data_IF_248211254687
#
_entry.id   IF_248211254687
#
_cell.length_a   1.000
_cell.length_b   1.000
_cell.length_c   1.000
_cell.angle_alpha   90.00
_cell.angle_beta   90.00
_cell.angle_gamma   90.00
#
_symmetry.space_group_name_H-M   'P 1'
#
loop_
_entity.id
_entity.type
_entity.pdbx_description
1 polymer ?
#
# COMPACT_ATOMS: atom_id res chain seq x y z
N UNK A 1 2.92 19.12 12.27
CA UNK A 1 2.30 19.18 11.19
C UNK A 1 1.09 18.95 11.71
N UNK A 2 0.99 17.27 12.28
CA UNK A 2 -0.41 16.44 12.02
C UNK A 2 -1.17 16.82 13.74
N UNK A 3 -0.56 17.64 14.36
CA UNK A 3 -0.93 17.05 15.66
C UNK A 3 -2.46 17.20 16.12
N UNK A 4 -3.38 16.32 16.81
CA UNK A 4 -4.88 16.18 16.86
C UNK A 4 -5.58 15.45 15.45
N UNK A 5 -4.47 15.10 14.40
CA UNK A 5 -5.24 14.17 13.51
C UNK A 5 -4.69 12.83 13.37
N UNK A 6 -4.08 12.24 14.66
CA UNK A 6 -3.29 10.66 14.89
C UNK A 6 -4.74 9.93 14.67
N UNK A 7 -5.75 10.69 15.63
CA UNK A 7 -6.98 9.57 15.51
C UNK A 7 -7.53 9.25 14.33
N UNK A 8 -7.67 10.10 13.70
CA UNK A 8 -8.20 10.05 12.18
C UNK A 8 -7.60 8.96 11.21
N UNK A 9 -6.32 9.37 11.14
CA UNK A 9 -4.88 8.07 10.61
C UNK A 9 -5.44 6.93 10.75
N UNK A 10 -5.48 6.39 12.81
CA UNK A 10 -5.65 5.54 13.02
C UNK A 10 -6.91 4.89 13.37
N UNK A 11 -7.70 5.33 13.18
CA UNK A 11 -8.92 4.50 12.50
C UNK A 11 -9.75 4.25 11.32
N UNK A 12 -8.51 4.63 10.30
CA UNK A 12 -8.75 4.82 9.21
C UNK A 12 -7.56 3.49 8.15
N UNK A 13 -6.47 3.96 9.33
CA UNK A 13 -5.25 2.79 9.53
C UNK A 13 -6.00 1.29 9.65
N UNK A 14 -6.69 1.00 10.67
CA UNK A 14 -7.12 0.06 10.85
C UNK A 14 -8.43 -0.87 10.13
N UNK A 15 -9.29 0.22 9.89
CA UNK A 15 -10.10 -0.25 8.75
C UNK A 15 -9.60 -0.64 7.61
N UNK A 16 -8.51 0.03 7.09
CA UNK A 16 -7.88 -0.30 5.90
C UNK A 16 -7.42 -1.55 5.80
N UNK A 17 -6.66 -2.14 7.26
CA UNK A 17 -5.56 -3.23 7.48
C UNK A 17 -6.70 -4.12 7.18
N UNK A 18 -7.86 -4.28 7.73
CA UNK A 18 -8.79 -5.56 8.33
C UNK A 18 -9.02 -5.26 6.58
N UNK A 19 -9.53 -4.76 5.67
CA UNK A 19 -9.66 -4.74 4.27
C UNK A 19 -8.85 -5.45 3.46
N UNK A 20 -7.31 -5.36 3.57
CA UNK A 20 -5.97 -5.66 3.03
C UNK A 20 -6.02 -7.21 3.40
N UNK A 21 -6.16 -7.64 4.64
CA UNK A 21 -5.94 -8.85 4.79
C UNK A 21 -7.03 -9.77 4.27
N UNK A 22 -8.64 -9.36 4.32
CA UNK A 22 -9.60 -10.00 3.30
C UNK A 22 -8.91 -10.35 1.71
N UNK A 23 -8.58 -9.03 1.33
CA UNK A 23 -8.17 -8.83 0.03
C UNK A 23 -6.78 -10.14 -0.44
N UNK A 24 -5.96 -9.89 0.83
CA UNK A 24 -4.90 -10.91 0.36
C UNK A 24 -5.77 -12.85 0.83
N UNK A 25 -6.04 -12.72 1.95
CA UNK A 25 -6.98 -14.43 2.19
C UNK A 25 -7.36 -14.57 1.00
N UNK A 26 -8.52 -13.95 -0.02
CA UNK A 26 -9.25 -14.35 -1.08
C UNK A 26 -8.23 -14.65 -2.24
N UNK A 27 -7.20 -13.67 -2.23
CA UNK A 27 -6.31 -13.61 -3.37
C UNK A 27 -5.38 -15.41 -2.97
N UNK A 28 -4.87 -14.91 -2.15
CA UNK A 28 -4.38 -16.56 -1.63
C UNK A 28 -5.40 -17.65 -2.20
N UNK A 29 -6.28 -18.27 -1.94
CA UNK A 29 -7.14 -18.49 -2.03
C UNK A 29 -7.46 -18.69 -3.37
N UNK A 30 -7.42 -18.20 -3.78
CA UNK A 30 -7.76 -17.88 -5.34
C UNK A 30 -6.73 -18.70 -5.90
N UNK A 31 -5.24 -18.42 -5.49
CA UNK A 31 -4.25 -18.82 -6.12
C UNK A 31 -4.65 -20.42 -6.46
N UNK A 32 -4.88 -21.07 -5.28
CA UNK A 32 -4.49 -22.32 -4.92
C UNK A 32 -6.37 -23.16 -5.96
N UNK A 33 -7.35 -22.17 -5.45
CA UNK A 33 -8.14 -23.03 -5.84
C UNK A 33 -9.19 -22.55 -7.34
N UNK A 34 -8.76 -21.15 -7.65
CA UNK A 34 -9.44 -20.65 -9.25
C UNK A 34 -10.68 -20.67 -8.84
N UNK A 35 -11.24 -19.34 -8.00
CA UNK A 35 -12.78 -19.79 -7.79
C UNK A 35 -13.38 -18.61 -8.07
N UNK A 36 -12.51 -17.29 -8.23
CA UNK A 36 -12.58 -15.90 -8.40
C UNK A 36 -12.94 -15.86 -10.09
N UNK A 37 -13.90 -15.06 -10.42
CA UNK A 37 -13.99 -14.86 -11.60
C UNK A 37 -13.00 -13.87 -11.76
N UNK A 38 -12.67 -13.51 -13.51
CA UNK A 38 -11.30 -12.94 -14.24
C UNK A 38 -11.39 -11.35 -13.47
N UNK A 39 -12.54 -11.14 -13.64
CA UNK A 39 -13.53 -9.47 -13.32
C UNK A 39 -13.26 -8.96 -12.34
N UNK A 40 -13.27 -9.89 -10.74
CA UNK A 40 -13.33 -10.45 -9.71
C UNK A 40 -11.68 -10.00 -9.30
N UNK A 41 -10.90 -11.25 -10.07
CA UNK A 41 -9.82 -10.83 -9.33
C UNK A 41 -9.14 -9.84 -9.81
N UNK A 42 -8.95 -9.49 -11.19
CA UNK A 42 -8.32 -7.76 -11.57
C UNK A 42 -8.91 -6.86 -10.78
N UNK A 43 -10.08 -6.75 -9.98
CA UNK A 43 -10.60 -5.83 -9.28
C UNK A 43 -9.66 -6.29 -7.60
N UNK A 44 -9.66 -7.26 -7.90
CA UNK A 44 -8.76 -7.53 -6.07
C UNK A 44 -7.38 -7.34 -6.34
N UNK A 45 -6.72 -7.81 -7.29
CA UNK A 45 -5.40 -7.37 -7.91
C UNK A 45 -4.97 -6.12 -8.05
N UNK A 46 -5.72 -5.14 -8.87
CA UNK A 46 -5.83 -3.68 -8.11
C UNK A 46 -6.15 -3.07 -6.60
N UNK A 47 -6.47 -3.88 -6.18
CA UNK A 47 -6.72 -3.49 -4.33
C UNK A 47 -5.67 -3.71 -3.82
N UNK A 48 -5.02 -5.15 -4.20
CA UNK A 48 -3.25 -6.00 -3.14
C UNK A 48 -2.58 -4.33 -3.83
N UNK A 49 -2.10 -3.92 -5.00
CA UNK A 49 -1.04 -3.36 -5.20
C UNK A 49 -1.35 -1.50 -4.43
N UNK A 50 -2.71 -1.13 -5.23
CA UNK A 50 -2.75 0.22 -4.97
C UNK A 50 -3.27 0.56 -2.91
N UNK A 51 -4.19 -0.34 -2.72
CA UNK A 51 -4.52 -0.46 -1.56
C UNK A 51 -3.39 -0.50 -0.28
N UNK A 52 -2.26 -1.49 -0.66
CA UNK A 52 -1.28 -1.73 0.19
C UNK A 52 -0.52 -0.60 0.09
N UNK A 53 -0.20 0.35 -0.78
CA UNK A 53 0.71 1.57 -0.76
C UNK A 53 -0.26 2.89 -0.04
N UNK A 54 -1.60 2.53 -0.19
CA UNK A 54 -2.38 3.59 0.68
C UNK A 54 -2.19 3.07 2.65
N UNK A 55 -2.61 2.24 2.38
CA UNK A 55 -2.18 1.39 3.82
C UNK A 55 -1.26 2.03 4.52
N UNK A 56 -0.17 1.58 3.85
CA UNK A 56 1.44 2.14 4.04
C UNK A 56 1.43 3.67 4.51
N UNK A 57 0.67 4.68 3.52
CA UNK A 57 0.71 6.04 3.83
C UNK A 57 0.61 6.19 5.00
N UNK A 58 -1.34 6.01 5.22
CA UNK A 58 -2.30 6.12 6.30
C UNK A 58 -1.28 6.03 7.62
N UNK A 59 -0.92 4.57 7.60
CA UNK A 59 -0.28 4.29 9.35
C UNK A 59 0.98 4.68 9.03
N UNK A 60 2.04 4.94 7.98
CA UNK A 60 3.16 5.82 8.48
C UNK A 60 3.08 7.58 8.86
N UNK A 61 1.55 8.10 8.14
CA UNK A 61 1.22 9.72 8.47
C UNK A 61 0.84 9.49 10.38
N UNK A 62 -0.16 8.07 10.79
CA UNK A 62 -0.41 8.37 12.40
C UNK A 62 1.06 7.78 12.93
N UNK A 63 2.08 7.28 12.34
CA UNK A 63 3.11 6.65 13.37
C UNK A 63 3.95 8.72 13.14
N UNK A 64 4.16 9.24 12.30
CA UNK A 64 4.15 10.06 12.13
C UNK A 64 3.89 11.63 12.73
N UNK A 65 2.72 11.51 13.17
CA UNK A 65 1.75 12.59 13.58
C UNK A 65 2.29 12.67 15.23
N UNK A 66 2.82 11.98 15.79
CA UNK A 66 3.54 11.61 17.33
C UNK A 66 5.09 11.91 16.95
N UNK A 67 5.19 11.97 15.94
CA UNK A 67 7.12 12.70 16.14
C UNK A 67 7.25 14.01 16.09
N UNK A 68 8.95 14.44 15.87
CA UNK A 68 9.16 15.79 15.87
C UNK A 68 9.00 15.74 14.32
N UNK A 69 8.63 17.34 13.63
CA UNK A 69 8.71 17.62 12.76
C UNK A 69 9.74 17.63 11.43
N UNK A 70 10.89 17.17 11.91
CA UNK A 70 12.16 16.61 10.68
C UNK A 70 11.74 15.43 10.25
N UNK A 71 11.02 14.85 11.17
CA UNK A 71 10.69 12.96 10.49
C UNK A 71 9.43 13.20 9.90
N UNK A 72 8.47 14.12 10.12
CA UNK A 72 7.54 14.55 9.55
C UNK A 72 7.52 14.71 7.88
N UNK A 73 8.79 15.51 7.87
CA UNK A 73 8.98 16.07 6.35
C UNK A 73 10.22 15.07 5.84
N UNK A 74 10.81 14.41 6.61
CA UNK A 74 11.50 12.91 5.66
C UNK A 74 10.77 11.86 5.43
N UNK A 75 9.65 11.78 5.54
CA UNK A 75 7.96 10.81 5.62
C UNK A 75 7.36 11.28 4.48
N UNK A 76 7.12 12.40 4.46
CA UNK A 76 5.92 13.00 3.63
C UNK A 76 6.69 12.83 2.36
N UNK A 77 8.96 13.34 2.16
CA UNK A 77 9.38 13.40 1.08
C UNK A 77 9.58 12.36 0.60
N UNK A 78 9.65 11.17 1.04
CA UNK A 78 9.91 9.53 0.73
C UNK A 78 8.40 9.45 -0.43
N UNK A 79 7.30 9.62 1.10
CA UNK A 79 5.84 9.13 0.41
C UNK A 79 5.61 9.77 -0.95
N UNK A 80 5.89 11.10 -0.87
CA UNK A 80 5.82 12.21 -2.31
C UNK A 80 7.02 11.38 -3.63
N UNK A 81 7.86 10.70 -3.28
CA UNK A 81 8.73 10.14 -3.94
C UNK A 81 7.83 8.88 -4.57
N UNK A 82 7.70 8.10 -3.92
CA UNK A 82 6.66 6.71 -4.33
C UNK A 82 5.61 6.86 -5.00
N UNK A 83 4.47 8.47 -4.67
CA UNK A 83 3.69 8.76 -5.58
C UNK A 83 3.89 9.41 -6.80
N UNK A 84 4.83 9.95 -6.75
CA UNK A 84 5.81 10.75 -8.03
C UNK A 84 6.23 9.48 -9.24
N UNK A 85 6.58 8.37 -8.76
CA UNK A 85 6.70 7.20 -9.20
C UNK A 85 6.24 6.22 -9.75
N UNK A 86 4.54 6.04 -9.24
CA UNK A 86 3.39 5.88 -9.52
C UNK A 86 2.79 5.90 -10.83
N UNK A 87 3.71 7.63 -11.63
CA UNK A 87 3.21 7.75 -12.72
C UNK A 87 4.18 7.16 -14.12
N UNK A 88 5.35 6.69 -13.47
CA UNK A 88 6.16 6.64 -14.04
C UNK A 88 5.97 5.19 -14.62
N UNK A 89 5.53 4.44 -15.62
CA UNK A 89 5.55 3.06 -16.25
C UNK A 89 6.94 2.46 -16.41
N UNK A 90 6.70 0.99 -15.91
CA UNK A 90 8.19 0.33 -16.10
C UNK A 90 8.75 0.25 -14.36
N UNK A 91 7.98 1.66 -13.59
CA UNK A 91 8.97 1.69 -12.44
C UNK A 91 8.53 0.71 -11.50
N UNK A 92 7.54 -0.01 -11.30
CA UNK A 92 7.00 -1.13 -10.50
C UNK A 92 6.86 -2.56 -11.07
N UNK A 93 7.27 -2.39 -12.77
CA UNK A 93 7.69 -3.69 -12.98
C UNK A 93 8.84 -3.73 -12.96
N UNK A 94 10.12 -2.96 -12.67
CA UNK A 94 11.57 -2.64 -13.06
C UNK A 94 11.98 -3.34 -11.43
N UNK A 95 10.49 -2.75 -10.17
CA UNK A 95 11.16 -2.66 -8.88
C UNK A 95 10.64 -4.33 -8.52
N UNK A 96 9.82 -5.24 -8.83
CA UNK A 96 8.98 -5.99 -8.42
C UNK A 96 10.15 -7.34 -9.43
N UNK A 97 10.91 -6.65 -10.55
CA UNK A 97 11.35 -7.89 -11.25
C UNK A 97 13.01 -7.38 -10.49
N UNK A 98 13.19 -7.81 -9.08
CA UNK A 98 14.76 -8.08 -9.12
C UNK A 98 15.09 -8.87 -9.86
N UNK A 99 15.72 -9.21 -10.70
CA UNK A 99 16.67 -9.67 -11.65
C UNK A 99 15.65 -10.39 -12.58
N UNK A 100 15.65 -10.33 -13.79
CA UNK A 100 15.75 -11.12 -14.80
C UNK A 100 17.14 -11.48 -15.03
N UNK A 101 17.19 -12.65 -14.93
CA UNK A 101 18.08 -13.81 -15.56
C UNK A 101 18.95 -15.13 -14.64
N UNK A 102 18.78 -16.15 -15.40
CA UNK A 102 19.06 -17.27 -14.56
C UNK A 102 18.09 -18.65 -14.61
N UNK A 103 18.68 -18.53 -16.08
CA UNK A 103 18.08 -20.16 -16.66
C UNK A 103 16.51 -20.18 -17.14
#
# INVERSE_FOLDING_TARGET
>A
MFKGLEKVFDIIGEILAVIMVIVFALLIINANFSFLPDTVLKVFSYVQNYGSLVLMAVVGLEAMSKRNFIFQIIFLALLALIVIFLFFPGTYENLIGLIPSGN
#
